data_IF_785622869084
#
_entry.id   IF_785622869084
#
_cell.length_a   1.000
_cell.length_b   1.000
_cell.length_c   1.000
_cell.angle_alpha   90.00
_cell.angle_beta   90.00
_cell.angle_gamma   90.00
#
_symmetry.space_group_name_H-M   'P 1'
#
loop_
_entity.id
_entity.type
_entity.pdbx_description
1 polymer ?
#
# COMPACT_ATOMS: atom_id res chain seq x y z
N UNK A 1 -62.29 36.72 -9.13
CA UNK A 1 -62.16 38.08 -8.01
C UNK A 1 -61.96 39.20 -9.03
N UNK A 2 -62.09 40.28 -8.51
CA UNK A 2 -61.84 41.21 -9.53
C UNK A 2 -59.85 41.92 -9.58
N UNK A 3 -60.00 41.78 -10.74
CA UNK A 3 -58.25 42.54 -11.10
C UNK A 3 -58.71 43.42 -12.45
N UNK A 4 -59.16 44.65 -11.85
CA UNK A 4 -59.72 46.01 -12.44
C UNK A 4 -59.07 47.11 -12.12
N UNK A 5 -58.19 47.39 -10.98
CA UNK A 5 -57.91 48.36 -10.44
C UNK A 5 -55.91 48.07 -10.70
N UNK A 6 -55.40 47.77 -11.49
CA UNK A 6 -54.01 47.48 -11.50
C UNK A 6 -53.73 47.91 -12.59
N UNK A 7 -54.91 48.07 -13.56
CA UNK A 7 -54.32 48.57 -14.86
C UNK A 7 -54.56 49.85 -14.80
N UNK A 8 -55.02 50.60 -14.30
CA UNK A 8 -55.23 52.35 -14.19
C UNK A 8 -54.37 53.00 -13.31
N UNK A 9 -53.83 54.18 -13.85
CA UNK A 9 -52.36 54.55 -12.65
C UNK A 9 -53.64 55.50 -11.34
N UNK A 10 -53.30 55.27 -10.30
CA UNK A 10 -54.00 55.94 -9.15
C UNK A 10 -54.08 57.57 -9.06
N UNK A 11 -53.05 58.34 -9.46
CA UNK A 11 -53.25 59.56 -9.82
C UNK A 11 -53.80 60.24 -10.61
N UNK A 12 -53.55 59.56 -11.83
CA UNK A 12 -54.71 60.40 -12.63
C UNK A 12 -55.83 59.29 -13.23
N UNK A 13 -55.88 58.11 -12.92
CA UNK A 13 -56.88 57.17 -13.40
C UNK A 13 -57.40 57.02 -15.40
N UNK A 14 -55.79 57.03 -15.42
CA UNK A 14 -55.63 56.25 -17.18
C UNK A 14 -55.12 55.18 -17.12
N UNK A 15 -54.91 54.40 -18.12
CA UNK A 15 -54.44 53.48 -18.37
C UNK A 15 -52.89 53.22 -18.34
N UNK A 16 -52.18 52.27 -17.82
CA UNK A 16 -51.02 52.09 -17.56
C UNK A 16 -50.27 51.32 -18.90
N UNK A 17 -50.01 52.64 -20.07
CA UNK A 17 -49.65 51.72 -21.53
C UNK A 17 -48.27 52.02 -21.30
N UNK A 18 -47.11 52.66 -20.27
CA UNK A 18 -46.12 52.32 -20.79
C UNK A 18 -45.42 51.71 -19.15
N UNK A 19 -43.63 51.34 -19.85
CA UNK A 19 -42.77 50.15 -18.68
C UNK A 19 -41.48 51.19 -18.44
N UNK A 20 -41.43 52.28 -16.85
CA UNK A 20 -40.39 52.53 -16.98
C UNK A 20 -39.10 51.61 -16.25
N UNK A 21 -38.17 51.39 -17.16
CA UNK A 21 -37.20 50.46 -16.83
C UNK A 21 -36.47 51.05 -15.41
N UNK A 22 -36.24 51.99 -15.11
CA UNK A 22 -35.89 52.69 -14.08
C UNK A 22 -36.33 51.99 -12.68
N UNK A 23 -37.39 52.19 -12.82
CA UNK A 23 -38.08 51.94 -11.53
C UNK A 23 -38.76 50.76 -11.48
N UNK A 24 -39.12 50.17 -12.15
CA UNK A 24 -39.89 48.57 -12.85
C UNK A 24 -41.15 48.43 -12.55
N UNK A 25 -41.78 49.70 -13.29
CA UNK A 25 -43.33 49.76 -12.69
C UNK A 25 -44.15 50.63 -13.78
N UNK A 26 -45.38 49.88 -13.97
CA UNK A 26 -46.24 50.13 -15.39
C UNK A 26 -46.66 51.65 -14.66
N UNK A 27 -46.37 52.67 -15.70
CA UNK A 27 -46.78 53.91 -15.37
C UNK A 27 -48.16 54.52 -16.77
N UNK A 28 -48.97 55.66 -16.19
CA UNK A 28 -49.56 56.13 -17.65
C UNK A 28 -49.24 57.39 -18.30
N UNK A 29 -49.21 57.85 -19.33
CA UNK A 29 -48.93 58.73 -20.32
C UNK A 29 -48.40 60.04 -19.51
N UNK A 30 -49.32 60.36 -18.94
CA UNK A 30 -49.33 61.54 -17.44
C UNK A 30 -47.99 61.10 -17.01
N UNK A 31 -48.26 59.89 -15.97
CA UNK A 31 -46.92 59.74 -15.44
C UNK A 31 -45.60 60.14 -16.20
N UNK A 32 -45.81 59.05 -17.28
CA UNK A 32 -44.17 59.57 -18.06
C UNK A 32 -43.22 60.90 -18.31
N UNK A 33 -44.43 62.10 -18.36
CA UNK A 33 -44.67 62.87 -18.63
C UNK A 33 -43.84 63.98 -17.77
N UNK A 34 -44.23 63.45 -16.27
CA UNK A 34 -43.86 63.74 -14.94
C UNK A 34 -42.06 64.21 -14.45
N UNK A 35 -41.91 65.12 -13.65
CA UNK A 35 -41.06 65.69 -13.31
C UNK A 35 -40.01 64.10 -12.98
N UNK A 36 -40.63 63.10 -12.15
CA UNK A 36 -39.91 62.32 -11.73
C UNK A 36 -39.58 60.99 -12.75
N UNK A 37 -40.29 60.92 -13.78
CA UNK A 37 -40.01 59.68 -14.86
C UNK A 37 -39.53 59.99 -15.99
N UNK A 38 -39.62 62.15 -16.71
CA UNK A 38 -39.11 62.26 -17.72
C UNK A 38 -37.81 62.22 -18.18
N UNK A 39 -36.87 61.54 -17.21
CA UNK A 39 -34.98 61.37 -17.50
C UNK A 39 -34.98 59.66 -17.71
N UNK A 40 -35.99 59.18 -17.41
CA UNK A 40 -36.74 57.65 -17.14
C UNK A 40 -37.06 56.64 -18.54
N UNK A 41 -36.17 55.65 -19.26
CA UNK A 41 -36.21 54.91 -20.28
C UNK A 41 -37.64 54.43 -19.94
N UNK A 42 -38.43 54.75 -20.90
CA UNK A 42 -40.21 54.08 -20.64
C UNK A 42 -40.45 53.52 -22.28
N UNK A 43 -40.95 52.31 -22.37
CA UNK A 43 -41.39 52.22 -23.57
C UNK A 43 -43.04 51.67 -23.51
N UNK A 44 -43.85 51.04 -24.82
CA UNK A 44 -44.81 50.71 -24.61
C UNK A 44 -45.21 49.17 -23.70
N UNK A 45 -45.91 48.80 -23.37
CA UNK A 45 -46.20 48.08 -22.06
C UNK A 45 -45.82 46.52 -22.84
N UNK A 46 -46.41 46.35 -23.96
CA UNK A 46 -46.03 45.28 -25.10
C UNK A 46 -44.27 44.95 -25.39
N UNK A 47 -43.77 46.06 -25.78
CA UNK A 47 -42.37 45.93 -26.01
C UNK A 47 -41.71 45.63 -24.42
N UNK A 48 -41.91 46.62 -23.45
CA UNK A 48 -41.49 45.95 -22.07
C UNK A 48 -41.75 44.25 -21.83
N UNK A 49 -42.72 43.90 -21.78
CA UNK A 49 -42.90 42.71 -21.70
C UNK A 49 -42.19 41.99 -22.38
N UNK A 50 -41.92 41.69 -23.71
CA UNK A 50 -41.58 41.32 -24.63
C UNK A 50 -39.61 41.07 -24.01
N UNK A 51 -39.11 42.17 -23.63
CA UNK A 51 -37.67 42.69 -23.41
C UNK A 51 -37.65 41.62 -22.07
N UNK A 52 -38.53 41.82 -21.24
CA UNK A 52 -38.97 41.46 -20.27
C UNK A 52 -38.88 39.76 -19.69
N UNK A 53 -39.61 39.44 -20.59
CA UNK A 53 -39.49 37.89 -20.89
C UNK A 53 -38.24 37.71 -21.66
N UNK A 54 -37.75 38.00 -22.32
CA UNK A 54 -36.25 37.37 -22.79
C UNK A 54 -35.83 37.23 -21.75
N UNK A 55 -35.43 38.59 -21.55
CA UNK A 55 -34.38 38.43 -20.04
C UNK A 55 -34.71 37.40 -18.85
N UNK A 56 -36.17 37.27 -18.55
CA UNK A 56 -36.31 36.40 -17.26
C UNK A 56 -36.50 34.79 -18.73
N UNK A 57 -36.59 34.18 -19.72
CA UNK A 57 -36.73 33.50 -20.18
C UNK A 57 -35.00 32.71 -20.14
N UNK A 58 -34.03 34.23 -20.57
CA UNK A 58 -32.40 33.99 -20.22
C UNK A 58 -31.86 33.24 -18.65
N UNK A 59 -32.28 34.10 -17.57
CA UNK A 59 -32.24 33.57 -16.36
C UNK A 59 -32.52 32.19 -15.82
N UNK A 60 -34.51 31.58 -16.66
CA UNK A 60 -34.80 30.72 -16.09
C UNK A 60 -33.36 29.86 -17.18
N UNK A 61 -32.86 29.49 -17.95
CA UNK A 61 -31.86 28.64 -19.28
C UNK A 61 -30.87 28.33 -18.27
N UNK A 62 -30.60 29.90 -17.23
CA UNK A 62 -29.21 29.65 -16.66
C UNK A 62 -29.15 28.92 -15.38
N UNK A 63 -30.34 28.44 -15.25
CA UNK A 63 -31.12 28.12 -13.46
C UNK A 63 -31.44 26.68 -13.95
N UNK A 64 -31.88 26.51 -15.11
CA UNK A 64 -32.13 25.05 -15.60
C UNK A 64 -30.43 24.00 -15.83
N UNK A 65 -29.69 24.87 -16.15
CA UNK A 65 -28.57 24.18 -16.53
C UNK A 65 -27.97 24.26 -15.28
N UNK A 66 -27.76 25.00 -14.39
CA UNK A 66 -27.52 25.28 -12.83
C UNK A 66 -27.83 23.75 -11.95
N UNK A 67 -29.03 23.74 -12.02
CA UNK A 67 -30.54 22.65 -11.51
C UNK A 67 -29.46 21.52 -11.70
N UNK A 68 -29.11 21.13 -13.17
CA UNK A 68 -28.78 19.80 -13.94
C UNK A 68 -27.33 19.71 -13.35
N UNK A 69 -26.21 20.67 -13.48
CA UNK A 69 -25.22 20.71 -12.27
C UNK A 69 -25.46 20.16 -10.97
N UNK A 70 -26.39 20.69 -10.22
CA UNK A 70 -26.33 20.30 -9.08
C UNK A 70 -26.73 18.83 -8.68
N UNK A 71 -27.96 18.22 -10.27
CA UNK A 71 -28.03 17.07 -9.91
C UNK A 71 -27.45 15.64 -10.19
N UNK A 72 -26.61 16.13 -11.14
CA UNK A 72 -25.37 15.33 -12.24
C UNK A 72 -24.58 15.52 -10.47
N UNK A 73 -23.64 16.31 -9.68
CA UNK A 73 -23.18 16.24 -8.63
C UNK A 73 -23.57 15.58 -7.72
N UNK A 74 -24.85 15.12 -6.85
CA UNK A 74 -25.52 14.59 -6.41
C UNK A 74 -24.97 13.21 -6.40
N UNK A 75 -25.50 13.09 -7.74
CA UNK A 75 -25.32 11.51 -8.20
C UNK A 75 -23.72 11.01 -7.94
N UNK A 76 -22.89 11.85 -8.59
CA UNK A 76 -21.63 11.74 -8.63
C UNK A 76 -21.25 11.84 -6.80
N UNK A 77 -21.84 12.46 -6.00
CA UNK A 77 -21.20 12.39 -4.49
C UNK A 77 -22.14 11.38 -3.85
N UNK A 78 -23.36 10.71 -4.59
CA UNK A 78 -23.67 9.25 -3.56
C UNK A 78 -22.65 8.13 -3.80
N UNK A 79 -22.71 7.77 -5.48
CA UNK A 79 -21.39 7.01 -5.87
C UNK A 79 -20.20 7.37 -4.76
N UNK A 80 -19.58 8.40 -4.42
CA UNK A 80 -18.00 8.49 -4.04
C UNK A 80 -18.67 8.03 -2.58
N UNK A 81 -19.91 8.44 -1.81
CA UNK A 81 -20.06 8.02 -0.48
C UNK A 81 -20.53 6.60 0.00
N UNK A 82 -21.00 6.07 -1.64
CA UNK A 82 -20.86 4.16 -1.39
C UNK A 82 -19.63 3.87 -1.35
N UNK A 83 -18.96 4.10 -2.62
CA UNK A 83 -17.47 3.55 -2.75
C UNK A 83 -16.81 4.02 -1.31
N UNK A 84 -16.54 4.88 -0.94
CA UNK A 84 -15.89 5.18 0.48
C UNK A 84 -16.06 3.78 1.60
N UNK A 85 -17.11 3.87 1.56
CA UNK A 85 -17.47 2.18 2.54
C UNK A 85 -16.57 0.72 1.79
N UNK A 86 -17.43 0.98 0.72
CA UNK A 86 -17.05 -0.30 -0.02
C UNK A 86 -15.03 -0.81 0.11
N UNK A 87 -14.30 0.75 -0.25
CA UNK A 87 -12.76 0.90 -0.05
C UNK A 87 -12.33 0.74 0.97
N UNK A 88 -13.63 0.97 1.97
CA UNK A 88 -13.09 0.96 3.69
C UNK A 88 -12.93 -0.12 3.81
N UNK A 89 -13.84 -1.13 3.90
CA UNK A 89 -14.19 -2.54 4.15
C UNK A 89 -13.14 -3.18 3.69
N UNK A 90 -12.62 -2.98 2.04
CA UNK A 90 -11.50 -3.83 1.07
C UNK A 90 -10.27 -3.48 2.47
N UNK A 91 -9.77 -2.41 2.38
CA UNK A 91 -8.63 -1.63 3.70
C UNK A 91 -8.72 -2.37 4.99
N UNK A 92 -9.92 -2.27 5.51
CA UNK A 92 -9.86 -2.87 6.80
C UNK A 92 -9.41 -4.65 6.35
N UNK A 93 -9.87 -5.15 5.47
CA UNK A 93 -9.42 -6.64 5.17
C UNK A 93 -8.26 -6.91 4.62
N UNK A 94 -7.91 -5.98 4.36
CA UNK A 94 -6.24 -6.05 3.59
C UNK A 94 -5.42 -5.70 5.31
N UNK A 95 -5.90 -4.99 6.06
CA UNK A 95 -5.31 -4.96 7.25
C UNK A 95 -4.95 -6.32 8.06
N UNK A 96 -6.63 -6.37 8.07
CA UNK A 96 -6.88 -7.89 9.04
C UNK A 96 -5.73 -9.17 8.55
N UNK A 97 -5.94 -8.99 7.07
CA UNK A 97 -5.00 -10.08 6.62
C UNK A 97 -3.72 -10.15 6.73
N UNK A 98 -2.81 -9.18 6.64
CA UNK A 98 -1.98 -8.60 6.91
C UNK A 98 -1.31 -9.49 8.60
N UNK A 99 -2.15 -8.47 8.82
CA UNK A 99 -2.00 -8.76 10.43
C UNK A 99 -1.88 -10.73 10.81
N UNK A 100 -2.97 -10.90 10.10
CA UNK A 100 -2.97 -12.73 10.55
C UNK A 100 -1.66 -13.38 10.01
N UNK A 101 -1.28 -12.84 9.31
CA UNK A 101 -0.15 -13.54 8.35
C UNK A 101 0.85 -13.35 9.57
N UNK A 102 1.28 -12.54 9.92
CA UNK A 102 2.47 -12.08 10.97
C UNK A 102 2.10 -12.89 12.39
N UNK A 103 1.06 -13.04 12.98
CA UNK A 103 0.51 -13.73 14.35
C UNK A 103 0.64 -15.16 13.77
N UNK A 104 0.38 -15.78 12.81
CA UNK A 104 0.86 -16.87 12.42
C UNK A 104 1.89 -17.38 12.32
N UNK A 105 2.63 -16.66 11.92
CA UNK A 105 4.38 -16.96 11.79
C UNK A 105 5.02 -16.70 13.40
N UNK A 106 4.46 -16.01 14.16
CA UNK A 106 4.93 -15.85 15.34
C UNK A 106 4.66 -17.08 16.25
N UNK A 107 3.32 -17.46 15.89
CA UNK A 107 2.41 -18.63 16.12
C UNK A 107 2.92 -19.99 16.33
N UNK A 108 3.88 -19.78 14.78
CA UNK A 108 4.92 -21.12 14.69
C UNK A 108 5.67 -21.28 14.91
N UNK A 109 6.86 -19.91 15.06
CA UNK A 109 8.09 -19.78 15.73
C UNK A 109 8.03 -20.16 17.30
N UNK A 110 7.08 -19.52 18.17
CA UNK A 110 6.88 -19.88 19.51
C UNK A 110 6.77 -21.24 19.21
N UNK A 111 6.15 -22.43 18.70
CA UNK A 111 5.18 -23.85 19.18
C UNK A 111 6.92 -24.00 18.48
N UNK A 112 7.47 -23.84 17.60
CA UNK A 112 9.12 -24.52 17.33
C UNK A 112 9.76 -24.54 18.28
N UNK A 113 10.03 -23.62 18.97
CA UNK A 113 10.78 -23.21 20.32
C UNK A 113 10.42 -23.79 21.38
N UNK A 114 8.97 -24.01 21.42
CA UNK A 114 8.64 -24.82 22.72
C UNK A 114 8.83 -26.37 22.42
N UNK A 115 8.80 -26.69 20.54
CA UNK A 115 8.97 -28.14 20.71
C UNK A 115 10.36 -28.32 20.99
N UNK A 116 11.32 -28.00 20.57
CA UNK A 116 13.24 -27.84 20.48
C UNK A 116 13.59 -27.49 22.36
N UNK A 117 12.68 -27.10 23.13
CA UNK A 117 12.70 -27.44 24.70
C UNK A 117 12.08 -28.26 24.91
N UNK A 118 11.06 -29.04 24.68
CA UNK A 118 10.09 -30.20 25.15
C UNK A 118 11.08 -31.60 24.71
N UNK A 119 11.96 -31.61 23.71
CA UNK A 119 12.68 -32.44 23.03
C UNK A 119 14.38 -32.59 23.79
N UNK A 120 14.92 -31.55 24.21
CA UNK A 120 15.77 -31.14 25.15
C UNK A 120 14.89 -31.98 26.77
N UNK A 121 14.08 -31.47 27.37
CA UNK A 121 13.73 -32.54 28.44
C UNK A 121 13.63 -33.94 28.67
N UNK A 122 12.88 -34.02 27.29
CA UNK A 122 12.95 -35.50 26.64
C UNK A 122 13.91 -36.28 26.76
N UNK A 123 15.19 -35.87 26.33
CA UNK A 123 16.34 -36.60 26.10
C UNK A 123 16.88 -36.33 27.13
N UNK A 124 17.09 -35.44 28.37
CA UNK A 124 17.78 -34.99 29.32
C UNK A 124 17.16 -36.25 30.44
N UNK A 125 15.85 -36.13 30.72
CA UNK A 125 14.82 -36.58 31.56
C UNK A 125 15.48 -38.22 31.60
N UNK A 126 15.62 -38.59 30.07
CA UNK A 126 15.79 -40.36 29.55
C UNK A 126 17.36 -40.58 30.01
N UNK A 127 18.45 -39.63 29.82
CA UNK A 127 19.40 -39.88 30.17
C UNK A 127 19.82 -40.10 32.01
N UNK A 128 19.00 -39.17 32.42
CA UNK A 128 18.95 -39.28 34.08
C UNK A 128 17.94 -40.17 34.75
N UNK A 129 17.04 -40.89 33.99
CA UNK A 129 16.50 -42.50 34.15
C UNK A 129 17.40 -43.77 34.53
N UNK A 130 18.21 -43.53 33.23
CA UNK A 130 19.37 -44.80 33.03
C UNK A 130 20.55 -44.51 34.27
N UNK A 131 20.82 -43.34 34.08
CA UNK A 131 21.46 -43.37 35.48
C UNK A 131 21.30 -43.31 36.87
N UNK A 132 20.29 -42.76 36.86
CA UNK A 132 19.78 -43.42 38.79
C UNK A 132 18.77 -44.85 38.05
N UNK A 133 18.49 -45.81 37.38
CA UNK A 133 18.92 -47.09 37.43
C UNK A 133 19.81 -47.57 38.06
N UNK A 134 21.05 -47.50 37.16
CA UNK A 134 22.62 -47.96 37.08
C UNK A 134 22.95 -47.64 38.45
N UNK A 135 22.68 -46.72 39.19
CA UNK A 135 23.04 -46.04 41.09
C UNK A 135 22.02 -46.84 41.69
N UNK A 136 21.23 -47.34 41.33
CA UNK A 136 20.15 -48.13 42.30
C UNK A 136 20.48 -49.81 42.16
N UNK A 137 20.60 -49.78 41.24
CA UNK A 137 21.58 -51.37 41.60
C UNK A 137 22.41 -51.68 41.65
N UNK A 138 23.42 -50.49 41.45
CA UNK A 138 25.07 -50.49 42.63
C UNK A 138 24.86 -50.03 43.64
N UNK A 139 23.94 -49.43 44.40
CA UNK A 139 23.54 -49.43 45.82
C UNK A 139 22.78 -50.84 46.34
N UNK A 140 22.20 -51.46 45.05
CA UNK A 140 21.35 -52.70 46.12
C UNK A 140 22.54 -53.56 46.47
N UNK A 141 23.63 -53.86 45.29
CA UNK A 141 24.35 -54.64 44.98
C UNK A 141 25.86 -54.76 46.16
N UNK A 142 25.68 -53.37 46.32
CA UNK A 142 26.72 -52.76 47.90
C UNK A 142 26.01 -52.92 49.19
N UNK A 143 24.91 -52.58 49.29
CA UNK A 143 23.98 -52.88 50.42
C UNK A 143 23.89 -54.85 50.78
N UNK A 144 23.53 -55.88 49.28
CA UNK A 144 24.01 -56.88 49.97
C UNK A 144 25.04 -57.43 50.50
N UNK A 145 26.01 -56.72 49.63
CA UNK A 145 27.62 -57.45 49.69
C UNK A 145 27.81 -56.73 51.53
N UNK A 146 27.59 -55.56 52.02
CA UNK A 146 27.78 -55.13 53.30
C UNK A 146 27.18 -55.92 54.45
N UNK A 147 25.46 -56.10 53.84
CA UNK A 147 24.72 -57.42 54.96
C UNK A 147 25.31 -58.48 55.06
N UNK A 148 25.73 -59.11 54.34
CA UNK A 148 26.14 -60.44 53.48
C UNK A 148 27.58 -60.63 55.13
N UNK A 149 28.43 -59.33 54.40
CA UNK A 149 29.46 -59.38 55.33
C UNK A 149 29.32 -59.22 56.82
N UNK A 150 28.53 -58.44 57.38
CA UNK A 150 27.73 -57.76 58.38
C UNK A 150 27.45 -59.47 59.18
N UNK A 151 26.53 -60.12 58.79
CA UNK A 151 26.61 -61.29 59.12
C UNK A 151 27.23 -62.35 59.20
N UNK A 152 28.19 -62.38 58.43
CA UNK A 152 29.70 -63.65 58.59
C UNK A 152 29.92 -63.24 59.95
N UNK A 153 30.41 -62.02 60.38
CA UNK A 153 31.03 -61.21 61.54
C UNK A 153 30.12 -61.55 62.62
N UNK A 154 29.10 -61.56 62.77
CA UNK A 154 28.26 -62.05 63.67
C UNK A 154 28.27 -63.50 63.64
N UNK A 155 28.87 -64.29 63.01
CA UNK A 155 29.15 -66.12 63.17
C UNK A 155 30.10 -66.18 64.04
N UNK A 156 29.73 -67.65 64.12
CA UNK A 156 30.71 -68.52 65.55
C UNK A 156 32.15 -68.47 65.07
N UNK A 157 32.82 -68.52 65.81
CA UNK A 157 34.45 -68.33 65.20
C UNK A 157 34.95 -69.18 64.33
N UNK A 158 34.66 -70.67 64.43
CA UNK A 158 34.29 -71.59 63.56
C UNK A 158 34.18 -71.34 61.84
N UNK A 159 32.97 -71.08 61.98
CA UNK A 159 31.90 -71.01 60.48
C UNK A 159 32.66 -69.53 60.51
N UNK A 160 33.51 -68.28 61.01
CA UNK A 160 33.57 -67.36 60.49
C UNK A 160 35.03 -68.06 59.76
N UNK A 161 36.15 -68.45 60.21
CA UNK A 161 37.02 -69.18 59.38
C UNK A 161 36.78 -69.71 58.28
N UNK A 162 35.76 -70.67 58.43
CA UNK A 162 35.51 -71.48 57.02
C UNK A 162 34.53 -70.64 56.12
N UNK A 163 34.36 -69.61 56.50
CA UNK A 163 33.87 -68.80 54.88
C UNK A 163 34.94 -67.61 54.59
N UNK A 164 35.65 -67.55 55.52
CA UNK A 164 36.74 -65.89 55.17
C UNK A 164 37.45 -66.42 53.83
N UNK A 165 37.53 -66.82 53.09
CA UNK A 165 37.70 -67.09 52.08
C UNK A 165 36.85 -66.34 51.06
N UNK A 166 35.66 -66.66 50.92
CA UNK A 166 34.53 -65.86 50.66
C UNK A 166 34.44 -64.57 50.66
N UNK A 167 34.39 -64.24 52.16
CA UNK A 167 34.03 -63.39 52.60
C UNK A 167 35.66 -62.06 52.64
N UNK A 168 36.63 -62.90 52.29
CA UNK A 168 37.47 -61.70 51.59
C UNK A 168 37.75 -61.60 50.46
N UNK A 169 36.98 -62.43 49.24
CA UNK A 169 36.97 -62.27 47.74
C UNK A 169 35.62 -60.79 47.77
N UNK A 170 34.73 -61.20 48.33
CA UNK A 170 33.31 -60.21 48.70
C UNK A 170 34.19 -58.96 49.35
N UNK A 171 34.73 -58.69 49.81
CA UNK A 171 35.40 -57.49 50.24
C UNK A 171 36.68 -56.89 49.42
N UNK A 172 36.84 -57.78 48.13
CA UNK A 172 37.30 -56.53 46.81
C UNK A 172 36.19 -56.81 45.96
N UNK A 173 34.83 -56.30 46.44
CA UNK A 173 33.97 -55.97 45.19
C UNK A 173 34.54 -54.55 44.86
N UNK A 174 34.75 -53.90 43.66
CA UNK A 174 35.22 -52.95 42.96
C UNK A 174 34.30 -52.16 42.74
N UNK A 175 33.16 -51.35 43.47
CA UNK A 175 32.01 -50.47 42.68
C UNK A 175 33.09 -48.95 42.51
N UNK A 176 33.04 -48.69 40.89
CA UNK A 176 33.15 -47.89 40.41
C UNK A 176 32.28 -46.28 41.17
N UNK A 177 33.78 -45.25 41.10
CA UNK A 177 33.08 -43.83 41.39
C UNK A 177 31.28 -43.22 40.38
N UNK A 178 30.68 -42.76 40.98
CA UNK A 178 29.64 -42.38 40.39
C UNK A 178 30.77 -41.66 39.43
N UNK A 179 29.96 -41.35 37.99
CA UNK A 179 30.33 -40.56 36.59
C UNK A 179 29.92 -39.20 36.87
N UNK A 180 30.32 -38.18 36.68
CA UNK A 180 30.39 -36.69 36.67
C UNK A 180 29.26 -36.41 35.19
N UNK A 181 28.46 -35.91 35.43
CA UNK A 181 27.39 -35.65 34.07
C UNK A 181 27.56 -34.20 34.00
N UNK A 182 27.99 -33.72 32.78
CA UNK A 182 27.97 -32.54 32.57
C UNK A 182 26.79 -31.93 31.39
N UNK A 183 26.53 -31.37 31.47
CA UNK A 183 25.45 -30.61 30.50
C UNK A 183 24.20 -31.13 30.56
N UNK A 184 23.81 -31.45 31.99
CA UNK A 184 22.72 -32.34 31.90
C UNK A 184 21.48 -31.54 32.31
N UNK A 185 21.36 -30.13 32.24
CA UNK A 185 20.15 -29.37 32.71
C UNK A 185 19.91 -28.60 31.62
N UNK A 186 18.51 -28.06 31.92
CA UNK A 186 18.20 -27.29 30.32
C UNK A 186 18.86 -26.22 30.13
N UNK A 187 19.87 -25.92 28.52
CA UNK A 187 20.31 -24.56 28.64
C UNK A 187 19.14 -23.69 28.15
N UNK A 188 19.03 -23.17 29.01
CA UNK A 188 18.21 -22.07 29.15
C UNK A 188 18.61 -20.81 27.99
N UNK A 189 20.25 -20.33 28.14
CA UNK A 189 20.46 -19.86 27.17
C UNK A 189 20.25 -20.03 25.66
N UNK A 190 20.23 -21.36 25.34
CA UNK A 190 20.35 -21.74 23.96
C UNK A 190 18.59 -21.41 23.46
N UNK A 191 17.25 -21.51 24.14
CA UNK A 191 16.48 -21.73 24.45
C UNK A 191 15.82 -19.90 24.08
N UNK A 192 16.28 -18.92 25.61
CA UNK A 192 16.22 -18.13 25.80
C UNK A 192 17.33 -16.89 25.05
N UNK A 193 18.56 -16.99 24.81
CA UNK A 193 18.98 -16.20 24.66
C UNK A 193 19.22 -16.03 22.62
N UNK A 194 18.90 -14.24 23.12
CA UNK A 194 18.17 -13.53 21.38
C UNK A 194 17.40 -13.99 20.96
N UNK A 195 16.55 -14.38 21.73
CA UNK A 195 14.94 -15.45 20.90
C UNK A 195 14.05 -13.93 20.15
N UNK A 196 14.02 -12.98 21.07
CA UNK A 196 13.70 -11.79 20.30
C UNK A 196 13.99 -11.51 18.85
N UNK A 197 15.54 -11.11 19.23
CA UNK A 197 16.69 -10.95 17.37
C UNK A 197 16.28 -12.15 16.95
N UNK A 198 16.48 -13.34 17.13
CA UNK A 198 15.98 -14.17 16.05
C UNK A 198 15.21 -14.44 15.51
N UNK A 199 13.76 -14.30 16.02
CA UNK A 199 12.58 -14.45 15.68
C UNK A 199 12.41 -13.18 14.81
N UNK A 200 12.76 -11.90 15.13
CA UNK A 200 12.77 -10.65 14.17
C UNK A 200 13.84 -10.83 12.69
N UNK A 201 15.00 -11.90 13.02
CA UNK A 201 15.66 -11.70 11.96
C UNK A 201 14.86 -12.73 10.76
N UNK A 202 14.23 -13.54 11.47
CA UNK A 202 13.28 -14.45 10.58
C UNK A 202 11.85 -14.43 10.13
N UNK A 203 11.71 -12.61 10.72
CA UNK A 203 10.99 -12.05 10.40
C UNK A 203 11.05 -11.38 8.74
N UNK A 204 12.20 -10.99 9.05
CA UNK A 204 12.82 -10.35 7.45
C UNK A 204 12.26 -11.33 6.48
N UNK A 205 12.28 -12.51 6.54
CA UNK A 205 12.07 -13.60 5.03
C UNK A 205 10.86 -13.47 4.83
N UNK A 206 9.81 -12.73 5.53
CA UNK A 206 7.97 -12.87 5.24
C UNK A 206 8.05 -11.68 5.21
N UNK A 207 8.34 -10.50 5.32
CA UNK A 207 8.42 -9.00 5.37
C UNK A 207 8.75 -8.37 4.11
N UNK A 208 7.70 -8.00 3.13
CA UNK A 208 8.71 -6.88 2.03
C UNK A 208 8.37 -5.81 2.18
N UNK A 209 10.11 -4.83 1.81
CA UNK A 209 10.03 -3.92 2.16
C UNK A 209 9.79 -3.10 0.34
N UNK A 210 8.91 -2.78 -0.38
CA UNK A 210 8.85 -2.01 -1.56
C UNK A 210 8.91 -0.52 -1.39
N UNK A 211 9.86 0.16 -2.19
CA UNK A 211 10.04 1.58 -1.82
C UNK A 211 8.96 2.59 -2.42
N UNK A 212 8.47 2.08 -3.34
CA UNK A 212 6.91 2.90 -3.94
C UNK A 212 6.05 1.90 -3.35
N UNK A 213 4.81 2.36 -3.64
CA UNK A 213 3.67 2.08 -2.88
C UNK A 213 2.63 2.68 -4.15
N UNK A 214 2.17 2.38 -4.96
CA UNK A 214 0.56 2.59 -5.72
C UNK A 214 -0.58 3.09 -5.27
N UNK A 215 -0.46 4.15 -5.70
CA UNK A 215 -2.25 4.92 -5.37
C UNK A 215 -3.44 4.26 -5.73
N UNK A 216 -4.25 3.62 -5.60
CA UNK A 216 -5.59 3.32 -5.98
C UNK A 216 -6.55 4.69 -6.57
N UNK A 217 -6.24 5.55 -5.75
CA UNK A 217 -6.90 6.87 -5.93
C UNK A 217 -6.89 7.93 -7.17
N UNK A 218 -5.09 7.30 -7.93
CA UNK A 218 -4.94 7.97 -8.80
C UNK A 218 -4.90 6.91 -10.43
N UNK A 219 -5.18 5.89 -10.06
CA UNK A 219 -4.93 4.80 -11.24
C UNK A 219 -6.42 5.49 -11.81
N UNK A 220 -6.15 5.23 -13.32
CA UNK A 220 -7.12 4.58 -14.38
C UNK A 220 -8.27 3.22 -14.19
N UNK A 221 -9.29 3.71 -14.54
CA UNK A 221 -10.35 2.71 -14.48
C UNK A 221 -9.75 0.94 -15.15
N UNK A 222 -9.02 0.99 -16.01
CA UNK A 222 -8.77 0.06 -16.96
C UNK A 222 -7.26 -0.69 -15.79
N UNK A 223 -7.35 -0.49 -14.49
CA UNK A 223 -6.14 -0.84 -13.80
C UNK A 223 -6.14 -1.95 -13.02
N UNK A 224 -5.75 -2.41 -12.46
CA UNK A 224 -5.57 -3.73 -11.41
C UNK A 224 -4.51 -3.35 -10.64
N UNK A 225 -4.48 -3.36 -9.31
CA UNK A 225 -3.11 -2.99 -8.18
C UNK A 225 -3.65 -4.34 -7.53
N UNK A 226 -1.98 -5.18 -7.37
CA UNK A 226 -2.06 -5.92 -5.98
C UNK A 226 -1.93 -5.84 -5.32
N UNK A 227 -2.85 -6.43 -3.98
CA UNK A 227 -2.87 -6.06 -2.56
C UNK A 227 -1.86 -5.23 -2.28
N UNK A 228 -0.19 -5.78 -2.10
CA UNK A 228 0.35 -4.82 -1.52
C UNK A 228 0.75 -3.32 -2.19
N UNK A 229 -0.16 -3.33 -3.22
CA UNK A 229 0.03 -2.00 -4.15
C UNK A 229 1.50 -1.92 -4.87
N UNK A 230 2.00 -2.94 -5.20
CA UNK A 230 3.20 -2.69 -5.35
C UNK A 230 3.72 -3.16 -6.90
N UNK A 231 2.15 -3.45 -8.04
CA UNK A 231 1.79 -4.21 -8.62
C UNK A 231 0.91 -3.57 -9.76
N UNK A 232 0.66 -3.36 -10.50
CA UNK A 232 -0.49 -2.99 -11.73
C UNK A 232 -0.22 -3.65 -13.13
N UNK A 233 -1.51 -3.68 -13.34
CA UNK A 233 -1.86 -4.35 -14.68
C UNK A 233 -3.15 -3.81 -15.64
N UNK A 234 -2.78 -4.01 -16.16
CA UNK A 234 -4.15 -3.57 -17.42
C UNK A 234 -5.31 -4.32 -17.21
N UNK A 235 -6.39 -3.63 -17.25
CA UNK A 235 -7.40 -5.14 -16.66
C UNK A 235 -9.23 -4.57 -17.40
N UNK A 236 -9.54 -5.08 -17.54
CA UNK A 236 -11.19 -4.11 -17.86
C UNK A 236 -11.95 -3.10 -17.21
N UNK A 237 -12.31 -2.59 -17.51
CA UNK A 237 -12.95 -1.27 -16.79
C UNK A 237 -13.73 -1.72 -15.69
N UNK A 238 -13.07 -1.19 -14.45
CA UNK A 238 -13.72 -1.36 -13.04
C UNK A 238 -14.26 -0.17 -12.60
N UNK A 239 -15.52 -0.37 -11.93
CA UNK A 239 -16.58 0.65 -11.28
C UNK A 239 -16.07 1.32 -10.30
N UNK A 240 -15.38 2.44 -10.46
CA UNK A 240 -14.65 3.61 -9.72
C UNK A 240 -15.02 4.25 -9.39
N UNK A 241 -15.60 5.25 -8.88
CA UNK A 241 -16.34 7.24 -8.88
C UNK A 241 -15.10 7.71 -9.06
N UNK A 242 -15.41 9.06 -9.84
CA UNK A 242 -14.48 9.93 -10.38
C UNK A 242 -13.76 10.80 -9.27
N UNK A 243 -13.11 11.48 -9.13
CA UNK A 243 -12.23 11.98 -8.28
C UNK A 243 -10.86 13.07 -8.80
N UNK A 244 -10.41 14.31 -8.68
CA UNK A 244 -9.26 14.96 -8.64
C UNK A 244 -8.13 14.72 -9.20
N UNK A 245 -8.14 13.08 -8.67
CA UNK A 245 -6.67 12.61 -8.33
C UNK A 245 -6.62 11.91 -9.30
N UNK A 246 -7.73 10.88 -9.93
CA UNK A 246 -7.63 10.13 -10.90
C UNK A 246 -7.40 10.56 -12.33
N UNK A 247 -6.33 9.93 -12.80
CA UNK A 247 -5.74 9.41 -14.27
C UNK A 247 -7.03 9.43 -14.86
N UNK A 248 -7.55 9.75 -16.28
CA UNK A 248 -8.50 9.89 -17.15
C UNK A 248 -8.09 9.21 -18.04
N UNK A 249 -7.37 9.95 -18.72
CA UNK A 249 -6.06 10.01 -20.11
C UNK A 249 -5.38 8.46 -20.58
N UNK A 250 -4.61 8.50 -19.47
CA UNK A 250 -3.62 7.27 -19.85
C UNK A 250 -4.18 5.89 -18.84
N UNK A 251 -3.65 5.02 -19.06
CA UNK A 251 -3.43 3.66 -18.23
C UNK A 251 -2.65 3.54 -17.59
N UNK A 252 -2.61 4.47 -16.75
CA UNK A 252 -1.20 4.69 -15.66
C UNK A 252 -2.17 4.95 -14.04
N UNK A 253 -0.99 4.92 -13.63
CA UNK A 253 -1.10 5.47 -11.80
C UNK A 253 -0.12 5.94 -11.33
N UNK A 254 -0.11 6.78 -10.24
CA UNK A 254 1.39 7.49 -9.57
C UNK A 254 1.62 6.35 -7.91
N UNK A 255 2.67 6.79 -8.05
CA UNK A 255 3.01 6.36 -6.69
C UNK A 255 2.34 7.07 -5.51
N UNK A 256 1.88 6.63 -4.08
CA UNK A 256 1.23 7.63 -2.99
C UNK A 256 2.20 8.45 -2.33
N UNK A 257 3.45 8.29 -2.25
CA UNK A 257 4.59 9.13 -1.45
C UNK A 257 5.18 9.96 -3.06
N UNK A 258 4.89 10.94 -2.82
CA UNK A 258 5.53 12.23 -3.83
C UNK A 258 6.86 12.81 -2.87
N UNK A 259 7.82 13.30 -4.25
CA UNK A 259 8.98 13.40 -3.47
C UNK A 259 9.46 15.16 -3.55
N UNK A 260 10.23 16.02 -2.70
CA UNK A 260 10.12 17.25 -2.32
C UNK A 260 10.98 18.02 -2.47
N UNK A 261 12.55 16.48 -2.01
CA UNK A 261 13.91 17.30 -1.91
C UNK A 261 14.34 15.55 -1.99
N UNK A 262 16.05 15.10 -1.62
CA UNK A 262 16.67 14.08 -2.04
C UNK A 262 16.80 13.38 -2.92
N UNK A 263 17.03 11.92 -2.68
CA UNK A 263 17.74 11.26 -3.93
C UNK A 263 16.63 10.07 -3.15
N UNK A 264 16.32 9.51 -4.40
CA UNK A 264 15.39 8.44 -4.16
C UNK A 264 15.06 7.16 -5.65
N UNK A 265 14.92 6.10 -5.73
CA UNK A 265 15.74 4.64 -6.60
C UNK A 265 14.76 3.62 -6.14
N UNK A 266 14.22 3.48 -7.05
CA UNK A 266 13.19 1.68 -7.22
C UNK A 266 13.17 1.40 -8.37
N UNK A 267 13.41 -0.18 -8.31
CA UNK A 267 13.82 -0.79 -9.66
C UNK A 267 12.16 -1.29 -10.09
N UNK A 268 12.12 -1.26 -11.37
CA UNK A 268 10.69 -1.85 -11.54
C UNK A 268 11.15 -3.04 -12.70
N UNK A 269 10.21 -4.02 -12.60
CA UNK A 269 10.32 -5.68 -13.16
C UNK A 269 9.54 -5.11 -14.55
N UNK A 270 9.57 -4.52 -15.39
CA UNK A 270 8.87 -4.30 -16.55
C UNK A 270 8.56 -5.85 -17.78
N UNK A 271 8.83 -6.88 -17.07
CA UNK A 271 8.97 -8.27 -17.48
C UNK A 271 8.71 -8.81 -18.98
N UNK A 272 7.97 -9.32 -19.61
CA UNK A 272 7.89 -9.50 -21.20
C UNK A 272 6.89 -8.64 -21.94
N UNK A 273 6.53 -7.34 -20.88
CA UNK A 273 5.35 -6.32 -21.61
C UNK A 273 6.16 -5.87 -22.95
N UNK A 274 4.95 -5.37 -23.94
CA UNK A 274 5.17 -5.52 -25.31
C UNK A 274 5.30 -3.01 -25.45
N UNK A 275 4.48 -2.86 -24.76
CA UNK A 275 4.25 -1.42 -24.41
C UNK A 275 4.17 -1.39 -22.85
N UNK A 276 4.55 -0.14 -22.68
CA UNK A 276 5.07 0.49 -20.97
C UNK A 276 5.39 1.89 -20.86
N UNK A 277 5.49 2.74 -19.91
CA UNK A 277 5.93 3.20 -19.74
C UNK A 277 6.32 4.21 -18.19
N UNK A 278 7.46 4.39 -17.48
CA UNK A 278 7.72 4.29 -16.32
C UNK A 278 8.83 5.60 -16.22
N UNK A 279 8.71 6.30 -14.89
CA UNK A 279 9.47 7.39 -14.38
C UNK A 279 8.61 8.11 -13.51
N UNK A 280 8.95 9.56 -13.70
CA UNK A 280 8.65 10.52 -12.42
C UNK A 280 7.42 11.61 -13.08
N UNK A 281 6.58 12.12 -12.43
CA UNK A 281 5.42 13.27 -13.14
C UNK A 281 5.45 14.09 -11.91
N UNK A 282 5.11 15.65 -12.52
CA UNK A 282 4.84 16.41 -11.32
C UNK A 282 3.46 16.39 -10.22
N UNK A 283 3.09 16.87 -9.92
CA UNK A 283 1.72 16.79 -9.13
C UNK A 283 0.82 17.44 -9.84
N UNK A 284 0.94 18.74 -10.65
CA UNK A 284 0.69 19.37 -11.21
C UNK A 284 0.25 19.01 -12.47
N UNK A 285 0.50 18.17 -12.70
CA UNK A 285 -0.24 17.04 -14.17
C UNK A 285 -1.66 17.37 -14.73
N UNK A 286 -2.04 17.67 -15.50
CA UNK A 286 -3.11 17.81 -16.27
C UNK A 286 -3.53 16.58 -16.25
N UNK A 287 -4.64 15.49 -15.15
CA UNK A 287 -5.25 14.39 -15.00
C UNK A 287 -6.05 13.66 -15.88
N UNK A 288 -7.32 14.96 -16.24
CA UNK A 288 -8.42 14.97 -17.24
C UNK A 288 -8.64 15.09 -18.60
N UNK A 289 -7.68 15.79 -19.60
CA UNK A 289 -7.32 16.29 -20.78
C UNK A 289 -6.48 15.92 -21.38
N UNK A 290 -6.39 15.64 -22.65
CA UNK A 290 -5.38 15.09 -23.45
C UNK A 290 -3.73 15.37 -23.23
N UNK A 291 -3.21 14.26 -22.87
CA UNK A 291 -1.50 15.25 -22.61
C UNK A 291 -0.78 14.08 -23.31
N UNK A 292 0.44 14.79 -23.78
CA UNK A 292 1.91 14.34 -24.11
C UNK A 292 2.90 14.06 -23.20
N UNK A 293 3.25 12.41 -22.84
CA UNK A 293 4.48 12.70 -22.21
C UNK A 293 5.35 13.36 -22.78
N UNK A 294 5.78 14.52 -22.10
CA UNK A 294 6.57 15.32 -21.79
C UNK A 294 7.02 15.68 -20.90
N UNK A 295 8.60 16.38 -20.74
CA UNK A 295 9.12 17.36 -19.62
C UNK A 295 8.24 18.77 -19.33
N UNK A 296 7.93 19.58 -20.55
CA UNK A 296 6.65 20.31 -21.05
C UNK A 296 5.40 19.91 -20.18
N UNK A 297 4.98 19.10 -20.05
CA UNK A 297 3.82 18.50 -19.69
C UNK A 297 4.24 18.22 -18.15
N UNK A 298 5.30 18.09 -17.48
CA UNK A 298 5.60 17.62 -16.09
C UNK A 298 5.61 16.15 -15.99
N UNK A 299 6.29 15.38 -17.32
CA UNK A 299 6.96 13.91 -17.73
C UNK A 299 8.12 13.83 -17.63
N UNK A 300 8.73 13.21 -16.82
CA UNK A 300 10.14 12.04 -17.04
C UNK A 300 10.01 11.11 -17.31
N UNK A 301 10.04 10.55 -18.45
CA UNK A 301 9.26 8.86 -18.68
C UNK A 301 10.30 8.27 -20.15
N UNK A 302 10.72 7.31 -19.64
CA UNK A 302 10.79 6.45 -20.89
C UNK A 302 9.39 5.26 -21.19
N UNK A 303 9.76 4.62 -22.09
CA UNK A 303 8.90 3.39 -22.38
C UNK A 303 8.95 2.75 -23.68
N UNK A 304 8.79 1.44 -23.67
CA UNK A 304 8.82 0.25 -24.84
C UNK A 304 7.26 1.10 -25.57
N UNK A 305 7.84 0.64 -27.09
CA UNK A 305 6.39 0.63 -27.57
C UNK A 305 6.89 -0.70 -28.71
N UNK A 306 5.67 -0.91 -29.46
CA UNK A 306 5.34 -2.15 -29.94
C UNK A 306 6.66 -3.34 -30.00
N UNK A 307 7.08 -3.67 -28.57
CA UNK A 307 7.96 -4.64 -28.23
C UNK A 307 9.27 -4.67 -28.75
N UNK A 308 9.50 -3.60 -29.38
CA UNK A 308 10.85 -3.77 -30.45
C UNK A 308 11.84 -2.22 -30.01
N UNK A 309 10.89 -1.08 -29.54
CA UNK A 309 11.59 0.68 -29.56
C UNK A 309 11.63 0.86 -28.22
N UNK A 310 12.17 0.93 -27.66
CA UNK A 310 12.66 2.24 -26.63
C UNK A 310 12.93 3.58 -26.58
N UNK A 311 12.25 4.30 -26.28
CA UNK A 311 12.29 5.75 -26.70
C UNK A 311 11.83 6.59 -24.92
N UNK A 312 12.76 7.46 -25.13
CA UNK A 312 12.76 8.95 -23.86
C UNK A 312 11.76 9.59 -24.76
N UNK A 313 10.60 10.00 -23.52
CA UNK A 313 9.65 10.92 -23.90
C UNK A 313 10.34 12.19 -23.87
N UNK A 314 11.29 13.07 -24.40
CA UNK A 314 11.72 14.17 -24.75
C UNK A 314 10.77 14.76 -25.96
N UNK A 315 11.07 16.35 -26.00
CA UNK A 315 10.20 17.10 -27.49
C UNK A 315 11.87 17.49 -28.16
N UNK A 316 11.80 16.65 -29.51
CA UNK A 316 11.05 15.65 -29.91
C UNK A 316 11.41 14.56 -28.95
N UNK A 317 10.49 13.37 -29.96
CA UNK A 317 10.37 12.02 -28.91
C UNK A 317 11.69 11.40 -29.32
N UNK A 318 12.87 11.00 -28.50
CA UNK A 318 13.98 10.50 -28.62
C UNK A 318 14.02 9.07 -28.71
N UNK A 319 14.54 7.93 -29.49
CA UNK A 319 14.85 6.56 -29.83
C UNK A 319 16.31 6.63 -29.21
N UNK A 320 16.11 5.25 -28.12
CA UNK A 320 17.00 5.01 -26.82
C UNK A 320 17.65 3.66 -27.83
N UNK A 321 19.37 3.44 -27.47
CA UNK A 321 19.98 2.76 -28.09
C UNK A 321 19.44 1.05 -27.29
N UNK A 322 18.99 -0.15 -27.95
CA UNK A 322 18.62 -1.05 -26.97
C UNK A 322 19.14 -2.48 -28.12
N UNK A 323 20.49 -2.89 -27.18
CA UNK A 323 21.39 -3.97 -27.50
C UNK A 323 20.03 -5.28 -26.98
N UNK A 324 19.98 -5.47 -26.32
CA UNK A 324 18.80 -6.21 -25.43
C UNK A 324 17.95 -5.70 -24.24
N UNK A 325 16.30 -6.51 -24.98
CA UNK A 325 15.10 -5.62 -24.17
C UNK A 325 15.69 -5.87 -22.46
N UNK A 326 15.48 -4.38 -21.96
CA UNK A 326 15.42 -5.07 -20.22
C UNK A 326 14.31 -5.32 -19.67
N UNK A 327 14.61 -6.59 -18.32
CA UNK A 327 13.85 -6.77 -17.78
C UNK A 327 13.29 -6.07 -16.71
N UNK A 328 14.18 -5.06 -16.32
CA UNK A 328 14.23 -4.78 -15.03
C UNK A 328 14.76 -3.21 -15.06
N UNK A 329 14.19 -2.03 -14.96
CA UNK A 329 15.03 -0.84 -15.15
C UNK A 329 15.02 -0.37 -13.47
N UNK A 330 15.91 0.41 -13.00
CA UNK A 330 15.92 1.31 -12.34
C UNK A 330 15.50 2.69 -12.24
N UNK A 331 14.74 3.15 -12.09
CA UNK A 331 14.71 4.61 -11.90
C UNK A 331 15.30 5.42 -10.65
N UNK A 332 16.00 6.57 -10.52
CA UNK A 332 17.04 7.20 -9.75
C UNK A 332 16.18 8.49 -10.06
N UNK A 333 15.67 9.46 -8.84
CA UNK A 333 15.58 10.44 -8.47
C UNK A 333 16.28 11.19 -7.93
N UNK A 334 17.41 11.93 -8.54
CA UNK A 334 18.18 12.96 -7.73
C UNK A 334 17.14 14.19 -8.00
N UNK A 335 16.33 14.48 -6.89
CA UNK A 335 15.62 16.10 -6.32
C UNK A 335 16.41 17.11 -7.14
N UNK A 336 17.47 17.04 -5.77
CA UNK A 336 18.45 17.95 -5.45
C UNK A 336 19.11 18.82 -6.82
N UNK A 337 19.58 17.53 -7.43
CA UNK A 337 20.37 18.30 -8.52
C UNK A 337 19.41 18.12 -9.61
N UNK A 338 18.39 17.84 -9.67
CA UNK A 338 17.20 17.90 -10.93
C UNK A 338 17.46 16.40 -11.73
N UNK A 339 17.59 15.69 -11.32
CA UNK A 339 18.07 14.32 -12.47
C UNK A 339 16.76 13.05 -12.01
N UNK A 340 16.34 12.87 -13.53
CA UNK A 340 16.15 11.35 -13.57
C UNK A 340 16.74 10.35 -14.48
N UNK A 341 17.17 9.39 -13.59
CA UNK A 341 18.15 8.24 -14.07
C UNK A 341 17.76 7.17 -14.67
N UNK A 342 17.49 6.40 -15.68
CA UNK A 342 17.38 5.25 -15.98
C UNK A 342 18.23 4.50 -16.36
N UNK A 343 18.51 3.13 -15.30
CA UNK A 343 20.05 2.45 -15.49
C UNK A 343 19.06 0.49 -15.51
N UNK A 344 19.84 0.01 -16.62
CA UNK A 344 19.26 -1.06 -16.32
C UNK A 344 19.55 -1.83 -15.30
N UNK A 345 18.85 -2.87 -14.78
CA UNK A 345 18.95 -3.66 -13.63
C UNK A 345 20.22 -4.49 -13.84
N UNK A 346 20.50 -5.39 -14.74
CA UNK A 346 20.93 -6.72 -15.79
C UNK A 346 22.23 -6.46 -15.00
N UNK A 347 22.64 -5.17 -15.91
CA UNK A 347 24.26 -5.16 -16.38
C UNK A 347 24.79 -3.33 -15.54
N UNK A 348 23.80 -2.93 -14.84
CA UNK A 348 24.20 -1.30 -14.80
C UNK A 348 24.09 -0.31 -15.78
N UNK A 349 23.97 -0.50 -16.53
CA UNK A 349 24.30 0.30 -17.80
C UNK A 349 22.96 1.55 -18.16
N UNK A 350 23.35 2.19 -17.94
CA UNK A 350 23.05 4.26 -18.36
C UNK A 350 21.92 3.90 -19.27
N UNK A 351 20.54 3.98 -19.08
CA UNK A 351 19.93 3.74 -20.20
C UNK A 351 19.23 5.51 -21.00
N UNK A 352 19.09 6.53 -19.89
CA UNK A 352 18.44 7.64 -20.41
C UNK A 352 18.96 8.49 -18.95
N UNK A 353 18.97 9.68 -19.24
CA UNK A 353 19.09 10.57 -18.13
C UNK A 353 18.60 11.85 -18.48
N UNK A 354 17.23 12.24 -18.04
CA UNK A 354 16.76 13.52 -18.07
C UNK A 354 17.49 14.71 -16.66
N UNK A 355 17.59 16.05 -17.37
CA UNK A 355 18.03 16.83 -16.26
C UNK A 355 16.85 18.19 -16.22
N UNK A 356 16.13 18.43 -15.47
CA UNK A 356 15.46 19.46 -15.24
C UNK A 356 15.39 19.92 -13.60
N UNK A 357 14.85 21.01 -13.61
CA UNK A 357 14.74 21.88 -12.25
C UNK A 357 13.10 21.60 -11.62
N UNK A 358 13.45 21.02 -10.51
CA UNK A 358 11.93 20.67 -9.82
C UNK A 358 11.49 21.64 -8.60
N UNK A 359 10.35 21.80 -8.91
CA UNK A 359 10.22 22.94 -8.11
C UNK A 359 8.87 22.90 -7.48
N UNK A 360 7.94 21.57 -7.62
CA UNK A 360 7.00 21.22 -6.69
C UNK A 360 7.44 19.24 -6.61
N UNK A 361 6.36 18.88 -5.84
CA UNK A 361 5.61 17.71 -5.39
C UNK A 361 6.55 16.49 -6.57
N UNK A 362 7.93 15.36 -6.91
CA UNK A 362 7.45 14.79 -7.88
C UNK A 362 6.75 13.41 -7.58
N UNK A 363 6.22 13.13 -8.22
CA UNK A 363 5.30 10.96 -8.14
C UNK A 363 6.52 10.37 -9.05
N UNK A 364 6.34 9.42 -8.78
CA UNK A 364 6.76 7.55 -9.46
C UNK A 364 5.19 7.70 -10.17
N UNK A 365 5.95 7.79 -11.65
CA UNK A 365 4.94 7.10 -12.50
C UNK A 365 4.74 5.96 -13.24
N UNK A 366 3.73 5.16 -13.41
CA UNK A 366 3.63 4.00 -14.12
C UNK A 366 2.53 3.86 -14.87
N UNK A 367 2.68 3.07 -16.46
CA UNK A 367 1.77 2.84 -16.92
C UNK A 367 2.27 1.43 -18.30
N UNK A 368 1.18 0.36 -17.66
CA UNK A 368 1.54 -0.95 -18.16
C UNK A 368 0.98 -0.83 -19.91
N UNK A 369 0.49 -0.06 -20.06
CA UNK A 369 0.47 0.15 -21.60
C UNK A 369 -1.19 -0.83 -22.03
N UNK A 370 -1.56 -0.79 -23.14
CA UNK A 370 -2.87 -1.38 -23.54
C UNK A 370 -2.75 -2.58 -24.03
N UNK A 371 -3.50 -3.52 -23.33
CA UNK A 371 -3.46 -5.09 -23.61
C UNK A 371 -4.67 -5.27 -24.37
N UNK A 372 -4.67 -5.82 -25.81
CA UNK A 372 -6.25 -6.53 -26.34
C UNK A 372 -6.64 -7.72 -25.69
N UNK A 373 -5.56 -8.10 -24.84
CA UNK A 373 -5.77 -9.53 -24.19
C UNK A 373 -5.59 -9.37 -22.95
N UNK A 374 -7.10 -9.30 -21.82
CA UNK A 374 -6.06 -9.09 -20.55
C UNK A 374 -5.90 -10.43 -19.99
N UNK A 375 -6.02 -11.54 -20.31
CA UNK A 375 -5.39 -12.52 -19.63
C UNK A 375 -4.05 -12.76 -20.23
N UNK A 376 -3.48 -11.44 -21.01
CA UNK A 376 -1.86 -12.02 -21.69
C UNK A 376 -1.30 -10.51 -20.77
N UNK A 377 -2.36 -9.84 -20.51
CA UNK A 377 -1.55 -8.58 -19.67
C UNK A 377 -0.34 -8.68 -18.92
N UNK A 378 0.89 -7.77 -19.34
CA UNK A 378 1.81 -7.49 -18.62
C UNK A 378 1.81 -7.20 -17.47
N UNK A 379 2.28 -7.46 -15.93
CA UNK A 379 2.17 -6.04 -15.21
C UNK A 379 3.45 -5.53 -14.98
N UNK A 380 3.75 -4.38 -14.61
CA UNK A 380 4.58 -3.55 -13.88
C UNK A 380 4.78 -3.45 -12.20
N UNK A 381 5.68 -4.34 -12.38
CA UNK A 381 6.29 -4.94 -10.57
C UNK A 381 7.08 -4.04 -10.34
N UNK A 382 7.09 -3.68 -9.11
CA UNK A 382 8.12 -2.65 -8.72
C UNK A 382 9.07 -4.10 -7.40
N UNK A 383 10.30 -3.64 -7.46
CA UNK A 383 10.98 -5.02 -6.83
C UNK A 383 11.20 -4.79 -5.54
N UNK A 384 10.94 -5.60 -4.62
CA UNK A 384 10.96 -5.39 -2.78
C UNK A 384 12.74 -4.74 -2.59
N UNK A 385 12.97 -4.54 -1.95
CA UNK A 385 14.52 -3.97 -1.01
C UNK A 385 14.51 -5.43 -0.53
N UNK A 386 15.88 -5.48 -0.59
CA UNK A 386 16.78 -6.02 0.43
C UNK A 386 17.06 -5.10 1.65
N UNK A 387 15.85 -5.95 2.99
CA UNK A 387 16.28 -5.34 4.15
C UNK A 387 17.32 -5.39 4.95
N UNK A 388 17.87 -4.47 5.65
CA UNK A 388 19.54 -4.85 6.13
C UNK A 388 19.55 -4.16 7.76
N UNK A 389 19.75 -5.25 8.30
CA UNK A 389 19.76 -4.76 9.99
C UNK A 389 20.76 -4.68 10.48
N UNK A 390 21.10 -3.31 10.73
CA UNK A 390 22.73 -2.72 11.40
C UNK A 390 22.39 -2.89 12.84
N UNK A 391 22.98 -3.46 13.74
CA UNK A 391 23.29 -3.63 14.96
C UNK A 391 24.25 -2.84 15.39
N UNK A 392 24.31 -1.31 15.81
CA UNK A 392 25.41 -0.48 15.96
C UNK A 392 25.85 -1.20 16.99
#
# INVERSE_FOLDING_TARGET
MSTTNQDKCFLHNQKRNSFCHNDEVLVCLICQQSKEHKVHVCCPVEEAAEQKKTEISACLESLKKKLKVLMNTKEQWEEIKTYIQTQACETDTGIKEEFKKLHQFLKEEENTRLQALKQEEETKTQIMCKKLENIEEQINTLSSTISDIETALKAQDIQLLQDYKKTKKRLQCSIGEPEVIRDILINSAKHLGLLSFQIWKKMEDIVRCVPVVLDPNTAQFNLELSEELSCVQYSSKKLLPNNTERLINRVSVLGATGFTSGKHSWTVDVGQGKDWYIGVALDSIQRKNTIFLSPAEGFWVIGLSNGDSLWAQTTPRSKLPMKEKPNRITVELDYDRGKVIFINAADSTKIHTFKDKFTEKVFPYFSPGLCKDVQNASPLTICPQIIKVKVE
#
